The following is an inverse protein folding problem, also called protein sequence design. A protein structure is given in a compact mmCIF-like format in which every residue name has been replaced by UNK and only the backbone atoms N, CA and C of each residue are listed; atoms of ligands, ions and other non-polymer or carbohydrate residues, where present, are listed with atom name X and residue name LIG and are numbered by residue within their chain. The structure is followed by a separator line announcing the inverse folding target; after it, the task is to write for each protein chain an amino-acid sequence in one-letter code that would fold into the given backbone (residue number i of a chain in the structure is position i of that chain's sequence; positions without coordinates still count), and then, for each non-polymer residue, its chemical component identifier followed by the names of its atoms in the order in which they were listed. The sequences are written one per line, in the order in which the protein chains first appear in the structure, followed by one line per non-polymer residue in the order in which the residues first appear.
data_IF_836830604715
#
_entry.id   IF_836830604715
#
_cell.length_a   1.000
_cell.length_b   1.000
_cell.length_c   1.000
_cell.angle_alpha   90.00
_cell.angle_beta   90.00
_cell.angle_gamma   90.00
#
_symmetry.space_group_name_H-M   'P 1'
#
loop_
_entity.id
_entity.type
_entity.pdbx_description
1 polymer ?
#
# COMPACT_ATOMS: atom_id res chain seq x y z
N UNK A 1 43.14 -0.57 -60.47
CA UNK A 1 42.70 0.41 -61.64
C UNK A 1 41.05 0.00 -61.27
N UNK A 2 40.27 0.91 -60.59
CA UNK A 2 39.39 1.36 -60.13
C UNK A 2 37.99 1.14 -61.58
N UNK A 3 37.08 -0.20 -61.21
CA UNK A 3 35.77 -0.16 -62.25
C UNK A 3 34.85 -0.52 -61.23
N UNK A 4 34.13 0.97 -60.63
CA UNK A 4 32.99 1.10 -60.57
C UNK A 4 31.72 -0.03 -60.93
N UNK A 5 31.24 -0.32 -60.16
CA UNK A 5 29.72 -1.10 -59.88
C UNK A 5 28.63 -0.35 -59.64
N UNK A 6 28.15 0.30 -60.01
CA UNK A 6 26.64 0.61 -59.85
C UNK A 6 25.70 0.36 -59.90
N UNK A 7 25.58 -0.37 -58.76
CA UNK A 7 24.05 -1.18 -58.45
C UNK A 7 23.01 -0.02 -58.23
N UNK A 8 22.65 0.28 -58.90
CA UNK A 8 20.65 0.75 -58.54
C UNK A 8 20.32 0.14 -57.81
N UNK A 9 20.28 1.15 -56.57
CA UNK A 9 19.12 0.63 -55.22
C UNK A 9 17.87 1.18 -56.02
N UNK A 10 16.89 0.40 -56.39
CA UNK A 10 14.87 0.81 -56.28
C UNK A 10 15.01 1.06 -54.97
N UNK A 11 14.61 1.83 -54.33
CA UNK A 11 13.76 2.30 -53.49
C UNK A 11 12.40 1.54 -53.10
N UNK A 12 12.29 0.80 -52.25
CA UNK A 12 11.25 0.00 -51.98
C UNK A 12 10.30 1.21 -50.96
N UNK A 13 8.94 1.15 -50.93
CA UNK A 13 8.33 2.46 -50.30
C UNK A 13 8.62 1.89 -48.73
N UNK A 14 8.67 3.02 -48.01
CA UNK A 14 9.67 2.76 -46.72
C UNK A 14 7.49 2.62 -46.11
N UNK A 15 8.03 1.17 -45.81
CA UNK A 15 6.52 0.94 -44.69
C UNK A 15 6.45 0.80 -43.42
N UNK A 16 5.59 1.74 -43.33
CA UNK A 16 5.71 2.65 -41.73
C UNK A 16 4.97 1.58 -40.58
N UNK A 17 6.72 0.84 -40.14
CA UNK A 17 6.34 -0.07 -39.02
C UNK A 17 6.64 1.35 -37.89
N UNK A 18 5.82 2.21 -37.35
CA UNK A 18 5.86 2.82 -36.40
C UNK A 18 4.68 2.93 -35.66
N UNK A 19 5.07 2.13 -34.21
CA UNK A 19 4.35 2.46 -33.45
C UNK A 19 3.04 1.56 -33.67
N UNK A 20 2.68 0.35 -33.24
CA UNK A 20 1.28 -0.06 -32.38
C UNK A 20 1.69 -1.26 -31.66
N UNK A 21 2.03 -0.68 -30.33
CA UNK A 21 2.43 -1.41 -29.22
C UNK A 21 1.15 -1.35 -28.14
N UNK A 22 0.09 -0.69 -28.98
CA UNK A 22 -0.97 -0.69 -28.03
C UNK A 22 -1.89 -2.26 -27.70
N UNK A 23 -1.71 -2.42 -26.54
CA UNK A 23 -2.20 -3.53 -25.83
C UNK A 23 -3.16 -4.19 -25.86
N UNK A 24 -3.53 -5.23 -27.21
CA UNK A 24 -4.86 -5.79 -27.23
C UNK A 24 -6.01 -6.11 -26.05
N UNK A 25 -5.86 -5.58 -25.27
CA UNK A 25 -7.01 -5.83 -24.03
C UNK A 25 -8.13 -4.54 -23.97
N UNK A 26 -8.25 -3.72 -24.55
CA UNK A 26 -8.84 -2.98 -24.94
C UNK A 26 -8.69 -1.95 -23.41
N UNK A 27 -8.43 -1.68 -22.70
CA UNK A 27 -7.89 -1.13 -21.65
C UNK A 27 -7.20 -0.16 -21.34
N UNK A 28 -7.26 1.19 -20.92
CA UNK A 28 -6.87 2.58 -21.03
C UNK A 28 -5.72 2.43 -19.56
N UNK A 29 -4.51 1.91 -19.84
CA UNK A 29 -3.38 2.19 -19.05
C UNK A 29 -3.00 3.26 -18.25
N UNK A 30 -2.69 4.30 -19.34
CA UNK A 30 -2.03 5.06 -19.32
C UNK A 30 -2.19 5.92 -17.99
N UNK A 31 -3.50 6.60 -17.78
CA UNK A 31 -3.89 7.38 -17.04
C UNK A 31 -3.38 6.41 -15.19
N UNK A 32 -3.95 5.37 -15.39
CA UNK A 32 -3.20 4.40 -13.93
C UNK A 32 -1.76 4.66 -13.89
N UNK A 33 -1.09 4.48 -14.87
CA UNK A 33 0.31 4.25 -14.66
C UNK A 33 0.73 6.10 -14.53
N UNK A 34 0.32 7.13 -14.66
CA UNK A 34 0.37 8.63 -14.95
C UNK A 34 0.17 8.68 -13.47
N UNK A 35 -0.71 8.10 -12.70
CA UNK A 35 -1.34 8.15 -11.62
C UNK A 35 -0.70 7.54 -10.55
N UNK A 36 0.71 6.14 -10.68
CA UNK A 36 1.18 6.08 -9.84
C UNK A 36 2.24 6.53 -8.76
N UNK A 37 1.88 6.53 -7.56
CA UNK A 37 2.38 6.86 -6.16
C UNK A 37 1.64 8.45 -5.93
N UNK A 38 0.78 8.99 -6.84
CA UNK A 38 0.09 10.15 -6.67
C UNK A 38 -1.43 9.50 -5.51
N UNK A 39 -2.06 10.84 -5.23
CA UNK A 39 -3.05 10.99 -4.47
C UNK A 39 -4.41 10.26 -5.02
N UNK A 40 -4.38 10.44 -6.70
CA UNK A 40 -5.05 10.65 -7.64
C UNK A 40 -5.53 9.14 -8.43
N UNK A 41 -4.23 8.25 -7.32
CA UNK A 41 -4.05 6.73 -8.53
C UNK A 41 -5.04 5.77 -7.79
N UNK A 42 -5.85 5.84 -6.58
CA UNK A 42 -6.74 5.10 -6.37
C UNK A 42 -8.36 5.07 -7.52
N UNK A 43 -8.60 6.70 -7.65
CA UNK A 43 -9.34 7.12 -8.80
C UNK A 43 -9.47 6.49 -9.88
N UNK A 44 -8.34 6.72 -10.42
CA UNK A 44 -8.00 5.92 -11.58
C UNK A 44 -7.91 4.61 -12.04
N UNK A 45 -7.82 3.71 -10.42
CA UNK A 45 -7.86 2.63 -10.68
C UNK A 45 -9.64 2.04 -10.63
N UNK A 46 -10.56 3.07 -9.72
CA UNK A 46 -11.65 2.51 -9.32
C UNK A 46 -12.33 3.32 -11.06
N UNK A 47 -11.78 4.16 -12.15
CA UNK A 47 -12.61 3.94 -13.32
C UNK A 47 -11.73 2.95 -13.67
N UNK A 48 -10.45 2.59 -13.89
CA UNK A 48 -10.37 1.51 -14.60
C UNK A 48 -11.33 0.10 -14.85
N UNK A 49 -11.62 0.04 -13.15
CA UNK A 49 -12.33 -1.08 -13.19
C UNK A 49 -13.99 -1.14 -13.41
N UNK A 50 -14.69 0.12 -12.92
CA UNK A 50 -15.53 0.35 -13.85
C UNK A 50 -16.04 0.66 -15.11
N UNK A 51 -15.13 0.59 -15.60
CA UNK A 51 -15.05 1.08 -17.39
C UNK A 51 -15.11 -0.37 -17.89
N UNK A 52 -14.03 -1.46 -17.14
CA UNK A 52 -13.97 -2.78 -17.80
C UNK A 52 -14.87 -3.87 -16.94
N UNK A 53 -14.96 -3.46 -15.80
CA UNK A 53 -15.78 -4.67 -15.19
C UNK A 53 -17.67 -4.22 -14.91
N UNK A 54 -17.81 -2.77 -14.93
CA UNK A 54 -19.21 -2.21 -14.61
C UNK A 54 -19.42 -2.14 -13.08
N UNK A 55 -18.20 -2.39 -12.29
CA UNK A 55 -18.62 -2.06 -10.56
C UNK A 55 -19.16 -0.73 -10.44
N UNK A 56 -19.82 -0.82 -9.28
CA UNK A 56 -20.59 0.44 -9.09
C UNK A 56 -19.69 0.59 -7.71
N UNK A 57 -18.86 0.23 -7.29
CA UNK A 57 -17.72 0.45 -5.71
C UNK A 57 -16.42 -0.31 -6.03
N UNK A 58 -15.67 0.22 -5.86
CA UNK A 58 -14.30 -0.26 -5.03
C UNK A 58 -14.03 -0.13 -3.55
N UNK A 59 -13.30 -1.24 -3.00
CA UNK A 59 -12.74 -1.63 -1.57
C UNK A 59 -11.42 -2.13 -1.61
N UNK A 60 -10.85 -1.46 -0.70
CA UNK A 60 -9.23 -1.82 -0.70
C UNK A 60 -8.86 -2.20 0.75
N UNK A 61 -8.75 -3.06 0.69
CA UNK A 61 -8.47 -3.90 2.39
C UNK A 61 -7.07 -4.16 2.67
N UNK A 62 -6.39 -4.18 3.71
CA UNK A 62 -5.30 -4.64 4.02
C UNK A 62 -5.34 -5.60 5.83
N UNK A 63 -4.26 -6.41 5.75
CA UNK A 63 -4.42 -7.11 6.66
C UNK A 63 -4.73 -8.66 6.32
N UNK A 64 -5.13 -9.12 7.39
CA UNK A 64 -5.56 -10.69 7.29
C UNK A 64 -7.06 -10.48 7.57
N UNK A 65 -7.38 -11.48 6.69
CA UNK A 65 -9.07 -12.02 6.54
C UNK A 65 -10.17 -12.32 8.21
N UNK A 66 -8.95 -12.18 8.93
CA UNK A 66 -9.58 -12.21 10.52
C UNK A 66 -9.47 -10.94 10.68
N UNK A 67 -8.89 -9.71 10.16
CA UNK A 67 -8.40 -8.41 11.30
C UNK A 67 -8.50 -7.57 9.55
N UNK A 68 -9.33 -7.44 9.14
CA UNK A 68 -9.24 -6.89 7.61
C UNK A 68 -9.45 -5.04 8.15
N UNK A 69 -8.25 -4.26 7.92
CA UNK A 69 -8.18 -2.69 8.01
C UNK A 69 -8.53 -2.29 6.24
N UNK A 70 -9.54 -1.30 6.59
CA UNK A 70 -10.18 -0.50 5.20
C UNK A 70 -8.57 0.48 5.12
N UNK A 71 -8.34 0.41 3.85
CA UNK A 71 -7.69 1.78 3.22
C UNK A 71 -8.26 2.86 2.39
N UNK A 72 -8.96 1.81 1.37
CA UNK A 72 -9.89 2.59 0.40
C UNK A 72 -11.13 2.73 0.24
N UNK A 73 -12.28 2.98 0.02
CA UNK A 73 -13.39 2.69 -0.62
C UNK A 73 -13.82 3.86 -1.05
N UNK A 74 -14.18 3.56 -2.41
CA UNK A 74 -14.62 4.68 -3.58
C UNK A 74 -15.93 4.24 -4.30
N UNK A 75 -16.91 5.02 -3.94
CA UNK A 75 -18.25 4.70 -5.39
C UNK A 75 -18.09 5.14 -6.56
N UNK A 76 -18.49 4.60 -7.43
CA UNK A 76 -17.99 5.33 -8.77
C UNK A 76 -18.76 6.81 -9.22
N UNK A 77 -20.09 6.55 -8.47
CA UNK A 77 -21.07 7.79 -8.54
C UNK A 77 -20.41 8.80 -7.29
N UNK A 78 -19.35 8.37 -6.92
CA UNK A 78 -19.23 9.93 -5.41
C UNK A 78 -19.97 9.58 -4.62
N UNK A 79 -20.74 9.05 -3.96
CA UNK A 79 -21.87 9.41 -3.58
C UNK A 79 -21.59 8.91 -1.98
N UNK A 80 -20.24 8.86 -1.27
CA UNK A 80 -19.93 8.49 -0.08
C UNK A 80 -20.72 7.21 0.34
N UNK A 81 -21.41 6.10 -0.48
CA UNK A 81 -21.89 5.13 -0.37
C UNK A 81 -20.69 3.68 -0.05
N UNK A 82 -19.78 3.65 -0.38
CA UNK A 82 -18.82 3.05 -0.76
C UNK A 82 -18.23 3.02 0.92
N UNK A 83 -17.81 3.88 1.22
CA UNK A 83 -17.47 4.41 3.01
C UNK A 83 -18.18 3.75 3.69
N UNK A 84 -19.63 4.28 3.86
CA UNK A 84 -20.55 3.86 4.65
C UNK A 84 -20.58 2.61 4.32
N UNK A 85 -20.54 1.62 3.80
CA UNK A 85 -20.43 0.48 3.72
C UNK A 85 -19.55 -0.46 3.86
N UNK A 86 -18.61 -0.02 4.01
CA UNK A 86 -17.22 -0.38 4.50
C UNK A 86 -16.91 -0.25 5.82
N UNK A 87 -17.08 0.92 6.53
CA UNK A 87 -17.47 1.27 7.91
C UNK A 87 -18.49 0.43 8.64
N UNK A 88 -19.71 -0.04 8.07
CA UNK A 88 -20.35 -0.89 8.10
C UNK A 88 -19.56 -2.05 9.03
N UNK A 89 -18.95 -2.47 7.49
CA UNK A 89 -18.56 -3.87 7.73
C UNK A 89 -17.60 -4.09 8.55
N UNK A 90 -16.63 -3.26 8.70
CA UNK A 90 -15.40 -3.47 9.63
C UNK A 90 -16.19 -3.15 11.61
N UNK A 91 -17.17 -1.92 11.15
CA UNK A 91 -17.27 -1.87 12.50
C UNK A 91 -18.53 -2.80 13.58
N UNK A 92 -19.29 -3.35 12.59
CA UNK A 92 -20.20 -4.60 13.01
C UNK A 92 -19.87 -6.00 12.74
N UNK A 93 -18.29 -6.14 12.51
CA UNK A 93 -17.49 -6.77 12.44
C UNK A 93 -18.09 -8.05 11.63
N UNK A 94 -18.55 -7.67 10.70
CA UNK A 94 -19.34 -8.42 9.44
C UNK A 94 -18.65 -9.76 8.61
N UNK A 95 -17.72 -9.09 8.76
CA UNK A 95 -16.25 -9.89 8.11
C UNK A 95 -16.44 -11.16 8.80
N UNK A 96 -16.29 -11.88 9.95
CA UNK A 96 -16.78 -12.41 10.76
C UNK A 96 -17.61 -13.64 10.19
N UNK A 97 -18.69 -13.50 9.28
CA UNK A 97 -19.50 -14.08 8.94
C UNK A 97 -19.23 -14.31 7.51
N UNK A 98 -18.21 -13.78 6.56
CA UNK A 98 -17.91 -14.25 5.29
C UNK A 98 -16.62 -15.24 5.07
N UNK A 99 -17.25 -16.57 5.71
CA UNK A 99 -16.99 -17.79 5.70
C UNK A 99 -16.50 -18.50 4.46
N UNK A 100 -17.20 -17.65 3.14
CA UNK A 100 -16.69 -17.94 1.87
C UNK A 100 -15.30 -17.42 1.46
N UNK A 101 -15.03 -16.34 1.96
CA UNK A 101 -13.88 -15.35 1.69
C UNK A 101 -12.53 -15.92 2.53
N UNK A 102 -12.90 -15.86 4.16
CA UNK A 102 -11.83 -16.77 4.55
C UNK A 102 -11.30 -17.65 4.50
N UNK A 103 -12.16 -18.52 3.75
CA UNK A 103 -11.71 -19.61 2.97
C UNK A 103 -11.21 -19.73 1.77
N UNK A 104 -11.17 -19.09 0.89
CA UNK A 104 -10.29 -18.36 -0.08
C UNK A 104 -9.30 -17.57 0.06
N UNK A 105 -9.16 -17.10 1.30
CA UNK A 105 -8.06 -16.69 1.27
C UNK A 105 -6.89 -17.03 2.47
N UNK A 106 -7.34 -18.22 3.03
CA UNK A 106 -6.54 -19.41 3.72
C UNK A 106 -5.76 -20.43 2.53
N UNK A 107 -6.67 -20.63 0.92
CA UNK A 107 -6.62 -21.66 0.18
C UNK A 107 -5.35 -20.90 -0.71
N UNK A 108 -4.98 -19.78 -0.55
CA UNK A 108 -4.02 -19.11 -1.50
C UNK A 108 -2.90 -19.32 -0.83
N UNK A 109 -1.60 -19.92 -1.28
CA UNK A 109 -0.38 -19.74 -0.72
C UNK A 109 0.48 -18.26 -1.43
N UNK A 110 0.19 -18.22 -3.14
CA UNK A 110 0.56 -16.64 -3.64
C UNK A 110 -0.07 -16.30 -4.37
N UNK A 111 -0.35 -15.04 -4.81
CA UNK A 111 -1.07 -13.81 -5.19
C UNK A 111 -0.53 -13.23 -6.92
N UNK A 112 -1.09 -12.37 -7.42
CA UNK A 112 -2.80 -12.26 -7.06
C UNK A 112 -3.45 -13.74 -7.51
N UNK A 113 -4.96 -13.74 -6.84
CA UNK A 113 -5.70 -14.85 -7.48
C UNK A 113 -7.50 -13.89 -7.24
N UNK A 114 -8.01 -14.24 -8.18
CA UNK A 114 -9.26 -13.47 -8.58
C UNK A 114 -10.04 -14.16 -8.43
N UNK A 115 -11.68 -13.65 -7.30
CA UNK A 115 -12.54 -14.89 -6.84
C UNK A 115 -13.60 -13.51 -7.09
N UNK A 116 -14.92 -14.51 -7.51
CA UNK A 116 -16.09 -14.10 -7.52
C UNK A 116 -17.03 -14.44 -6.68
N UNK A 117 -17.62 -13.96 -6.23
CA UNK A 117 -18.80 -14.46 -5.12
C UNK A 117 -19.97 -13.77 -5.55
N UNK A 118 -21.09 -14.51 -5.88
CA UNK A 118 -22.29 -14.60 -5.99
C UNK A 118 -23.31 -14.40 -4.95
N UNK A 119 -23.55 -13.24 -4.33
CA UNK A 119 -23.92 -12.86 -2.90
C UNK A 119 -25.57 -13.19 -2.44
N UNK A 120 -26.34 -13.58 -3.46
CA UNK A 120 -27.68 -14.97 -3.49
C UNK A 120 -27.24 -15.87 -2.96
N UNK A 121 -26.32 -16.46 -3.45
CA UNK A 121 -26.17 -18.11 -2.89
C UNK A 121 -25.20 -17.54 -1.80
N UNK A 122 -24.84 -16.89 -1.31
CA UNK A 122 -24.32 -17.51 0.21
C UNK A 122 -24.94 -17.85 1.18
N UNK A 123 -24.61 -18.68 2.06
CA UNK A 123 -25.04 -19.39 3.45
C UNK A 123 -25.31 -18.51 4.43
N UNK A 124 -24.17 -17.53 4.95
CA UNK A 124 -24.27 -17.36 6.36
C UNK A 124 -25.86 -15.96 5.94
N UNK A 125 -26.57 -15.84 6.91
CA UNK A 125 -28.12 -15.25 7.06
C UNK A 125 -27.39 -13.79 7.39
N UNK A 126 -26.30 -13.47 8.05
CA UNK A 126 -25.88 -12.45 8.37
C UNK A 126 -25.45 -11.51 7.78
N UNK A 127 -24.39 -12.25 6.37
CA UNK A 127 -24.25 -11.94 5.08
C UNK A 127 -25.11 -11.35 3.95
N UNK A 128 -25.98 -12.57 3.72
CA UNK A 128 -27.62 -12.04 3.27
C UNK A 128 -28.28 -10.61 3.70
N UNK A 129 -28.54 -10.36 4.69
CA UNK A 129 -28.61 -9.39 5.11
C UNK A 129 -28.14 -8.19 5.00
N UNK A 130 -27.00 -8.38 4.83
CA UNK A 130 -25.81 -7.17 4.56
C UNK A 130 -26.09 -6.87 3.63
N UNK A 131 -25.89 -7.52 2.60
CA UNK A 131 -25.82 -7.56 1.21
C UNK A 131 -27.18 -7.37 0.60
N UNK A 132 -28.29 -7.23 1.58
CA UNK A 132 -29.88 -7.20 0.89
C UNK A 132 -29.85 -5.70 1.51
N UNK A 133 -29.13 -5.18 2.59
CA UNK A 133 -29.32 -3.52 3.03
C UNK A 133 -28.14 -2.75 2.34
N UNK A 134 -27.24 -3.05 1.68
CA UNK A 134 -26.18 -2.47 0.87
C UNK A 134 -26.64 -2.80 -0.79
N UNK A 135 -27.38 -3.43 -0.93
CA UNK A 135 -27.78 -3.68 -2.46
C UNK A 135 -26.84 -3.98 -3.43
N UNK A 136 -26.02 -5.21 -2.86
CA UNK A 136 -24.70 -6.19 -3.90
C UNK A 136 -25.24 -7.26 -4.35
N UNK A 137 -25.65 -7.23 -5.62
CA UNK A 137 -25.86 -8.50 -6.54
C UNK A 137 -24.38 -9.29 -6.66
N UNK A 138 -23.26 -8.70 -7.19
CA UNK A 138 -22.26 -9.52 -6.98
C UNK A 138 -20.90 -8.99 -6.46
N UNK A 139 -20.11 -10.17 -6.31
CA UNK A 139 -18.42 -9.00 -5.87
C UNK A 139 -17.65 -10.02 -6.27
N UNK A 140 -16.18 -9.27 -6.71
CA UNK A 140 -15.30 -9.71 -6.85
C UNK A 140 -14.15 -9.37 -6.26
N UNK A 141 -13.15 -10.10 -5.75
CA UNK A 141 -12.19 -9.71 -4.78
C UNK A 141 -10.86 -10.29 -5.32
N UNK A 142 -9.40 -9.55 -5.51
CA UNK A 142 -8.25 -9.60 -6.01
C UNK A 142 -8.09 -9.88 -4.60
N UNK A 143 -7.03 -11.12 -3.99
CA UNK A 143 -6.03 -11.43 -3.57
C UNK A 143 -5.08 -11.44 -3.90
N UNK A 144 -3.92 -11.09 -2.76
CA UNK A 144 -2.61 -11.15 -2.88
C UNK A 144 -1.32 -10.83 -2.03
N UNK A 145 -0.19 -10.88 -2.37
CA UNK A 145 0.83 -10.37 -1.45
C UNK A 145 1.07 -8.81 -1.82
N UNK A 146 2.05 -8.27 -0.60
CA UNK A 146 2.08 -6.89 -0.96
C UNK A 146 3.39 -6.72 -0.26
N UNK A 147 4.28 -6.16 -0.21
CA UNK A 147 5.81 -5.94 0.63
C UNK A 147 5.63 -5.13 1.99
N UNK A 148 4.11 -5.02 2.27
CA UNK A 148 3.69 -4.37 3.39
C UNK A 148 2.15 -5.49 3.96
N UNK A 149 2.54 -6.71 3.50
CA UNK A 149 1.62 -7.88 4.24
C UNK A 149 0.50 -8.02 3.18
N UNK A 150 -0.16 -8.54 3.18
CA UNK A 150 -1.58 -9.44 2.28
C UNK A 150 -2.40 -8.16 1.97
N UNK A 151 -3.02 -7.72 0.45
CA UNK A 151 -4.05 -7.04 0.48
C UNK A 151 -4.59 -7.43 -0.31
N UNK A 152 -6.17 -6.90 -0.22
CA UNK A 152 -7.09 -7.24 -0.99
C UNK A 152 -8.04 -6.13 -1.98
N UNK A 153 -8.00 -6.42 -2.92
CA UNK A 153 -8.88 -5.39 -3.82
C UNK A 153 -10.72 -5.81 -4.04
N UNK A 154 -11.17 -5.30 -3.70
CA UNK A 154 -12.95 -5.72 -4.33
C UNK A 154 -13.48 -5.17 -4.71
N UNK A 155 -14.23 -5.81 -6.29
CA UNK A 155 -15.34 -4.61 -7.13
C UNK A 155 -16.09 -4.98 -6.52
N UNK A 156 -17.40 -4.34 -6.18
CA UNK A 156 -18.93 -4.52 -6.04
C UNK A 156 -19.88 -4.01 -6.93
N UNK A 157 -20.49 -4.80 -7.28
CA UNK A 157 -22.01 -4.48 -8.07
C UNK A 157 -23.25 -4.90 -7.74
N UNK A 158 -23.94 -3.55 -7.97
CA UNK A 158 -25.20 -3.53 -7.19
C UNK A 158 -26.53 -4.78 -8.26
N UNK A 159 -27.33 -5.20 -7.21
CA UNK A 159 -27.94 -5.81 -7.99
C UNK A 159 -28.73 -5.47 -8.99
N UNK A 160 -29.16 -4.46 -9.72
CA UNK A 160 -29.85 -3.91 -10.81
C UNK A 160 -28.70 -3.93 -12.16
N UNK A 161 -27.13 -4.18 -11.73
CA UNK A 161 -26.27 -4.33 -13.16
C UNK A 161 -26.60 -5.87 -13.00
N UNK A 162 -27.03 -6.91 -12.52
CA UNK A 162 -26.69 -8.10 -13.03
C UNK A 162 -25.61 -8.99 -12.23
N UNK A 163 -25.04 -10.26 -13.27
CA UNK A 163 -24.26 -10.66 -12.88
C UNK A 163 -22.98 -10.48 -14.05
N UNK A 164 -21.63 -10.72 -13.53
CA UNK A 164 -20.62 -11.01 -14.44
C UNK A 164 -20.63 -11.70 -15.42
N UNK A 165 -20.69 -11.47 -17.08
CA UNK A 165 -20.55 -12.34 -17.72
C UNK A 165 -19.50 -12.88 -18.05
N UNK A 166 -19.39 -14.06 -18.95
CA UNK A 166 -18.31 -14.60 -19.29
C UNK A 166 -16.83 -14.38 -19.87
N UNK A 167 -16.93 -13.44 -20.42
CA UNK A 167 -15.75 -12.23 -21.37
C UNK A 167 -15.55 -10.84 -20.26
N UNK A 168 -16.63 -11.10 -19.12
CA UNK A 168 -15.58 -9.91 -17.80
C UNK A 168 -15.35 -10.71 -16.83
N UNK A 169 -15.25 -11.82 -17.02
CA UNK A 169 -14.43 -12.65 -16.09
C UNK A 169 -13.47 -13.07 -16.69
N UNK A 170 -13.11 -13.02 -17.67
CA UNK A 170 -11.85 -13.42 -18.39
C UNK A 170 -10.97 -11.75 -18.34
N UNK A 171 -11.79 -10.54 -18.66
CA UNK A 171 -11.08 -9.31 -18.57
C UNK A 171 -10.85 -9.06 -16.73
N UNK A 172 -11.30 -9.64 -16.50
CA UNK A 172 -11.08 -9.26 -14.57
C UNK A 172 -10.06 -10.12 -14.20
N UNK A 173 -9.88 -11.44 -14.54
CA UNK A 173 -8.54 -11.86 -14.55
C UNK A 173 -7.07 -11.09 -14.72
N UNK A 174 -7.13 -10.49 -16.39
CA UNK A 174 -5.77 -10.08 -16.94
C UNK A 174 -6.13 -8.37 -15.83
N UNK A 175 -7.05 -7.95 -15.50
CA UNK A 175 -6.99 -6.96 -14.59
C UNK A 175 -6.43 -7.40 -13.33
N UNK A 176 -7.05 -8.04 -12.44
CA UNK A 176 -6.41 -8.38 -11.73
C UNK A 176 -4.75 -8.72 -11.47
N UNK A 177 -4.13 -9.28 -12.84
CA UNK A 177 -2.62 -9.69 -12.82
C UNK A 177 -1.67 -8.53 -12.81
N UNK A 178 -2.41 -7.62 -13.54
CA UNK A 178 -2.18 -6.43 -14.10
C UNK A 178 -1.93 -4.99 -12.61
N UNK A 179 -3.17 -4.62 -12.88
CA UNK A 179 -3.72 -3.53 -11.85
C UNK A 179 -2.82 -4.22 -10.30
N UNK A 180 -3.45 -5.38 -9.87
CA UNK A 180 -3.42 -5.28 -8.48
C UNK A 180 -1.93 -5.33 -7.66
N UNK A 181 -0.54 -5.55 -8.70
CA UNK A 181 0.75 -5.22 -8.30
C UNK A 181 1.05 -3.90 -8.19
N UNK A 182 0.37 -3.19 -9.36
CA UNK A 182 -0.01 -1.36 -9.05
C UNK A 182 -0.16 -1.09 -7.82
N UNK A 183 -1.47 -1.55 -7.36
CA UNK A 183 -1.97 -1.36 -6.19
C UNK A 183 -1.06 -1.78 -5.09
N UNK A 184 -0.67 -2.76 -5.21
CA UNK A 184 0.03 -3.13 -3.69
C UNK A 184 1.40 -2.59 -3.61
N UNK A 185 1.87 -1.98 -4.78
CA UNK A 185 3.07 -1.63 -5.09
C UNK A 185 2.73 0.06 -3.82
N UNK A 186 2.03 0.83 -4.67
CA UNK A 186 1.45 1.89 -4.36
C UNK A 186 1.09 2.24 -3.17
N UNK A 187 0.41 1.12 -2.81
CA UNK A 187 0.16 1.21 -0.95
C UNK A 187 1.36 0.82 0.15
N UNK A 188 2.01 0.13 -0.35
CA UNK A 188 3.80 -0.29 0.17
C UNK A 188 4.36 1.57 -0.11
N UNK A 189 4.55 1.77 -0.55
CA UNK A 189 5.01 2.54 -1.02
C UNK A 189 4.74 4.30 -0.19
N UNK A 190 3.36 4.23 -0.16
CA UNK A 190 2.67 5.20 1.03
C UNK A 190 2.76 4.69 2.16
N UNK A 191 2.88 3.72 2.76
CA UNK A 191 2.96 2.63 4.04
C UNK A 191 4.88 3.34 4.32
N UNK A 192 5.67 3.14 3.35
CA UNK A 192 7.05 3.61 3.54
C UNK A 192 7.18 4.52 3.70
N UNK A 193 6.54 5.54 3.23
CA UNK A 193 6.72 7.31 3.19
C UNK A 193 6.14 7.69 4.89
N UNK A 194 5.38 6.73 5.60
CA UNK A 194 4.63 7.46 6.65
C UNK A 194 5.76 6.59 7.67
N UNK A 195 6.28 5.43 7.60
CA UNK A 195 7.14 4.89 8.31
C UNK A 195 7.99 5.96 8.55
N UNK A 196 8.88 6.47 7.34
CA UNK A 196 9.71 7.47 6.91
C UNK A 196 9.47 8.58 8.19
N UNK A 197 8.69 9.29 8.10
CA UNK A 197 7.92 10.41 8.88
C UNK A 197 7.95 9.93 10.40
N UNK A 198 7.49 8.71 10.13
CA UNK A 198 7.43 8.46 11.70
C UNK A 198 8.72 8.20 12.40
N UNK A 199 10.00 8.05 12.00
CA UNK A 199 10.99 8.03 11.99
C UNK A 199 11.92 9.05 12.95
N UNK A 200 11.36 10.29 12.26
CA UNK A 200 11.76 11.61 13.64
C UNK A 200 10.99 12.14 14.21
N UNK A 201 9.63 11.55 13.89
CA UNK A 201 8.43 12.47 14.85
C UNK A 201 7.51 11.34 15.85
N UNK A 202 8.29 10.70 16.15
CA UNK A 202 7.78 9.51 16.99
C UNK A 202 9.09 9.32 18.50
N UNK A 203 8.82 9.57 19.49
CA UNK A 203 10.30 9.93 20.26
C UNK A 203 10.18 8.00 21.07
N UNK A 204 8.69 7.67 21.05
CA UNK A 204 9.04 5.56 21.33
C UNK A 204 9.53 4.98 20.24
N UNK A 205 9.45 5.06 18.84
CA UNK A 205 10.43 4.72 17.82
C UNK A 205 11.34 5.05 17.94
N UNK A 206 11.80 6.05 17.99
CA UNK A 206 12.94 6.69 18.10
C UNK A 206 13.76 5.65 19.05
N UNK A 207 13.52 5.99 20.71
CA UNK A 207 13.92 5.04 21.67
C UNK A 207 14.36 3.52 21.36
N UNK A 208 13.29 3.07 20.90
CA UNK A 208 13.15 1.22 20.12
C UNK A 208 13.91 1.38 18.89
N UNK A 209 13.95 2.35 17.65
CA UNK A 209 15.34 1.94 17.09
C UNK A 209 16.97 2.57 17.96
N UNK A 210 16.79 3.00 18.89
CA UNK A 210 18.91 3.16 19.90
C UNK A 210 18.51 2.04 20.63
N UNK A 211 17.61 1.03 21.08
CA UNK A 211 17.79 0.15 22.05
C UNK A 211 17.97 -0.73 20.63
N UNK A 212 17.78 -1.27 19.71
CA UNK A 212 18.40 -2.23 18.81
C UNK A 212 20.08 -1.66 18.22
N UNK A 213 20.34 -0.49 18.72
CA UNK A 213 22.13 -0.23 18.20
C UNK A 213 23.12 -1.54 18.67
N UNK A 214 23.61 -2.17 17.83
CA UNK A 214 24.59 -2.99 18.35
C UNK A 214 25.55 -2.62 19.18
N UNK A 215 26.50 -1.60 18.96
CA UNK A 215 26.88 -0.77 20.02
C UNK A 215 26.83 -0.05 21.08
N UNK A 216 27.20 -0.63 22.44
CA UNK A 216 26.33 -0.46 23.58
C UNK A 216 26.74 1.12 24.19
N UNK A 217 25.55 1.79 24.24
CA UNK A 217 25.44 2.81 25.04
C UNK A 217 24.80 2.73 26.38
N UNK A 218 24.88 3.60 27.32
CA UNK A 218 23.96 3.43 28.55
C UNK A 218 22.94 3.96 28.54
N UNK A 219 21.63 3.57 28.59
CA UNK A 219 20.18 3.85 28.84
C UNK A 219 19.98 5.20 28.68
N UNK A 220 20.56 6.08 29.34
CA UNK A 220 20.28 7.51 29.54
C UNK A 220 21.06 8.44 28.63
N UNK A 221 21.96 7.67 27.81
CA UNK A 221 22.80 8.24 26.72
C UNK A 221 21.96 7.94 25.58
N UNK A 222 21.21 6.98 25.43
CA UNK A 222 19.97 6.78 24.36
C UNK A 222 18.94 7.81 24.72
N UNK A 223 18.45 7.45 25.85
CA UNK A 223 17.02 8.73 25.83
C UNK A 223 17.38 9.77 25.79
N UNK A 224 18.53 10.41 26.17
CA UNK A 224 19.31 12.06 25.68
C UNK A 224 19.08 11.99 24.01
N UNK A 225 19.58 10.98 23.14
CA UNK A 225 19.97 10.71 21.87
C UNK A 225 18.68 11.11 21.65
N UNK A 226 17.75 9.86 21.59
CA UNK A 226 16.01 10.21 21.27
C UNK A 226 15.36 11.57 20.90
N UNK A 227 15.71 12.03 22.26
CA UNK A 227 14.91 13.64 22.52
C UNK A 227 15.81 14.62 22.08
N UNK A 228 17.31 14.74 21.53
CA UNK A 228 17.64 15.06 20.56
C UNK A 228 16.90 15.01 19.10
N UNK A 229 17.06 13.58 18.48
CA UNK A 229 16.53 13.36 17.54
C UNK A 229 15.31 13.49 17.22
N UNK A 230 14.19 13.78 18.60
CA UNK A 230 12.72 14.35 18.52
C UNK A 230 12.80 15.94 18.37
N UNK A 231 13.64 16.30 18.27
CA UNK A 231 13.68 18.00 18.32
C UNK A 231 13.74 18.40 19.64
N UNK A 232 13.84 18.29 20.76
CA UNK A 232 13.55 18.81 22.25
C UNK A 232 15.17 19.69 22.28
N UNK A 233 15.10 21.11 22.92
CA UNK A 233 16.08 21.85 23.45
C UNK A 233 16.95 21.28 24.54
N UNK A 234 18.27 21.66 25.02
CA UNK A 234 19.40 20.99 25.89
C UNK A 234 17.43 21.34 27.49
N UNK A 235 17.33 22.06 27.84
CA UNK A 235 16.52 22.87 28.98
C UNK A 235 15.64 21.66 28.77
N UNK A 236 14.83 21.30 27.54
CA UNK A 236 13.45 20.68 27.44
C UNK A 236 13.85 18.99 27.36
N UNK A 237 15.10 18.61 27.34
CA UNK A 237 14.87 17.30 27.76
C UNK A 237 15.55 17.19 29.27
N UNK A 238 16.27 18.08 29.98
CA UNK A 238 16.84 18.11 31.26
C UNK A 238 15.22 18.23 32.63
N UNK A 239 13.97 19.08 31.64
CA UNK A 239 13.05 18.92 32.24
C UNK A 239 12.09 17.10 31.63
N UNK A 240 12.22 16.82 30.77
CA UNK A 240 11.40 15.66 30.23
C UNK A 240 12.00 14.42 31.31
N UNK A 241 13.50 14.61 31.13
CA UNK A 241 14.31 13.34 32.02
C UNK A 241 14.25 13.37 33.28
N UNK A 242 14.19 14.85 34.61
CA UNK A 242 14.05 14.85 35.21
C UNK A 242 15.59 14.95 36.08
N UNK A 243 16.69 15.91 35.59
CA UNK A 243 18.05 15.55 34.98
C UNK A 243 18.29 17.11 34.66
N UNK A 244 20.03 17.48 35.28
CA UNK A 244 19.73 19.21 34.95
C UNK A 244 20.33 18.96 33.80
N UNK A 245 20.25 20.35 33.39
CA UNK A 245 20.95 20.46 32.21
C UNK A 245 22.68 20.12 31.26
N UNK A 246 23.27 20.34 32.83
CA UNK A 246 24.56 19.90 32.39
C UNK A 246 24.91 18.39 32.48
N UNK A 247 24.18 17.77 32.73
CA UNK A 247 23.92 16.04 32.63
C UNK A 247 23.26 15.58 31.11
N UNK A 248 22.50 16.46 30.86
CA UNK A 248 22.38 16.52 29.32
C UNK A 248 23.54 16.81 28.56
N UNK A 249 24.43 17.79 28.49
CA UNK A 249 25.43 18.10 27.95
C UNK A 249 26.57 16.99 27.82
N UNK A 250 26.60 16.21 29.07
CA UNK A 250 27.34 15.52 29.52
C UNK A 250 27.36 13.82 28.79
N UNK A 251 25.82 13.62 28.60
CA UNK A 251 25.17 12.54 27.60
C UNK A 251 25.86 12.90 26.46
N UNK A 252 25.47 14.07 25.87
CA UNK A 252 25.50 14.48 24.63
C UNK A 252 26.36 14.33 24.05
N UNK A 253 28.07 14.94 25.07
CA UNK A 253 28.84 14.41 24.46
C UNK A 253 29.60 13.19 24.59
N UNK A 254 29.48 12.74 24.91
CA UNK A 254 29.64 11.08 25.35
C UNK A 254 28.89 10.22 23.92
N UNK A 255 27.94 10.37 23.60
CA UNK A 255 26.97 9.50 22.47
C UNK A 255 27.80 10.55 21.51
N UNK A 256 28.34 11.41 21.40
CA UNK A 256 29.05 12.27 20.07
C UNK A 256 30.10 11.57 20.04
N UNK A 257 30.70 11.88 21.18
CA UNK A 257 32.32 11.04 21.11
C UNK A 257 32.03 9.31 20.77
N UNK A 258 31.24 8.73 20.92
CA UNK A 258 31.27 7.40 20.91
C UNK A 258 31.11 6.96 19.51
N UNK A 259 30.19 8.05 18.53
CA UNK A 259 29.77 7.23 17.48
C UNK A 259 30.30 8.39 16.39
N UNK A 260 31.40 9.15 16.83
CA UNK A 260 31.98 10.07 15.99
C UNK A 260 31.10 11.42 14.66
N UNK A 261 30.16 11.35 15.94
CA UNK A 261 29.42 12.29 15.49
C UNK A 261 29.85 13.68 15.63
N UNK A 262 29.68 14.76 14.97
CA UNK A 262 30.35 16.18 15.23
C UNK A 262 29.46 16.99 14.83
N UNK A 263 28.17 17.39 14.94
CA UNK A 263 27.32 17.77 14.64
C UNK A 263 26.00 17.41 14.60
N UNK A 264 24.43 17.68 15.02
CA UNK A 264 23.19 17.32 14.91
C UNK A 264 22.70 16.34 13.56
N UNK A 265 23.08 17.40 12.25
CA UNK A 265 23.17 16.90 10.78
C UNK A 265 23.55 15.16 11.29
N UNK A 266 25.06 15.40 11.69
CA UNK A 266 25.56 13.65 11.50
C UNK A 266 24.83 12.94 12.54
N UNK A 267 24.38 13.20 13.71
CA UNK A 267 23.22 12.37 14.69
C UNK A 267 21.76 12.05 13.78
N UNK A 268 21.81 12.98 12.99
CA UNK A 268 20.57 11.98 12.42
C UNK A 268 20.73 11.67 11.31
N UNK A 269 21.56 11.54 9.85
CA UNK A 269 22.45 10.66 9.34
C UNK A 269 22.11 9.55 9.81
N UNK A 270 23.00 9.64 11.02
CA UNK A 270 23.26 7.95 11.46
C UNK A 270 22.29 7.45 12.13
N UNK A 271 21.41 7.80 12.63
CA UNK A 271 20.06 7.90 12.96
C UNK A 271 19.05 7.66 11.55
N UNK A 272 19.01 7.65 11.01
CA UNK A 272 18.61 6.99 9.36
C UNK A 272 18.94 6.35 9.13
N UNK A 273 20.52 5.91 9.24
CA UNK A 273 20.67 4.97 8.54
C UNK A 273 20.48 3.36 9.37
N UNK A 274 20.92 3.97 11.05
CA UNK A 274 20.49 2.94 11.65
C UNK A 274 19.14 2.46 11.77
N UNK A 275 17.96 3.38 11.43
CA UNK A 275 16.35 3.18 11.36
C UNK A 275 15.85 2.17 9.43
N UNK A 276 16.90 2.92 9.07
CA UNK A 276 17.23 1.70 7.24
C UNK A 276 17.54 0.08 8.26
N UNK A 277 18.39 -0.25 8.65
CA UNK A 277 19.20 -1.31 8.79
C UNK A 277 17.99 -2.13 9.69
N UNK A 278 17.61 -1.27 10.63
CA UNK A 278 16.26 -2.11 11.74
C UNK A 278 15.22 -2.20 12.00
N UNK A 279 14.59 -1.06 10.48
CA UNK A 279 13.44 -0.59 10.44
C UNK A 279 12.35 -1.95 10.07
N UNK A 280 12.48 -3.18 9.61
CA UNK A 280 11.65 -4.20 9.98
C UNK A 280 11.27 -4.95 11.66
N UNK A 281 11.86 -4.32 12.51
CA UNK A 281 12.00 -4.92 13.88
C UNK A 281 11.38 -3.90 14.70
N UNK A 282 10.76 -2.67 14.26
CA UNK A 282 9.98 -1.51 14.54
C UNK A 282 8.36 -1.89 14.50
N UNK A 283 7.98 -3.04 13.82
CA UNK A 283 6.65 -2.94 13.47
C UNK A 283 6.48 -3.24 15.20
N UNK A 284 5.04 -2.87 15.51
CA UNK A 284 4.03 -3.84 16.56
C UNK A 284 3.80 -4.87 16.23
N UNK A 285 4.16 -5.94 16.88
CA UNK A 285 3.12 -7.44 16.98
C UNK A 285 1.79 -6.62 17.57
#
# INVERSE_FOLDING_TARGET
METDVRTKVERSPASSMATDWRWSSGFQWDSLLASFGRPTFEVEVTRLLVEALGVDQVHIFRGTVDEPQIVASICASGTGRAEQQSERYIDQKVWRFDSEFSRYDHDIEHGPAVFRFDTVRTKSQEMRDFYEFVDVGERVIAIGDSPSGRLYLAGIRSRARGCFTADEEYRLRLLGEMAFPMVARHYALQLEKQAMSRALTSLPVIERCLSLCRENFSRREGQVAARMLYGLSTEGIALDLGISADTVVCYRRRFYQRFGIGCFRDLVIWYLDLYGAVGHYLEPN
#
